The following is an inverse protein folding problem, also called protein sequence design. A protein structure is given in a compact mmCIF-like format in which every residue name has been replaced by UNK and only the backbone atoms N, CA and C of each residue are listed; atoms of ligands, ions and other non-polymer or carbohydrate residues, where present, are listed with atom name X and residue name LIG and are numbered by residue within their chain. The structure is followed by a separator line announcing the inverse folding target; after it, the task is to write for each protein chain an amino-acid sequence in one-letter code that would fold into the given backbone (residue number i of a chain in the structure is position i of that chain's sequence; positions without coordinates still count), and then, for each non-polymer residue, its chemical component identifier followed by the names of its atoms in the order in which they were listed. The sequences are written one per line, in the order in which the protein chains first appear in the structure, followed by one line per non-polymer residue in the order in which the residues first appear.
data_IF_454530162769
#
_entry.id   IF_454530162769
#
_cell.length_a   1.000
_cell.length_b   1.000
_cell.length_c   1.000
_cell.angle_alpha   90.00
_cell.angle_beta   90.00
_cell.angle_gamma   90.00
#
_symmetry.space_group_name_H-M   'P 1'
#
loop_
_entity.id
_entity.type
_entity.pdbx_description
1 polymer ?
#
# COMPACT_ATOMS: atom_id res chain seq x y z
N UNK A 1 -9.38 -11.57 -32.08
CA UNK A 1 -8.59 -10.47 -30.79
C UNK A 1 -7.58 -10.72 -30.31
N UNK A 2 -6.68 -9.50 -29.88
CA UNK A 2 -5.80 -9.88 -28.61
C UNK A 2 -6.50 -10.25 -27.14
N UNK A 3 -6.07 -11.26 -26.37
CA UNK A 3 -6.61 -11.16 -25.27
C UNK A 3 -6.50 -9.84 -24.42
N UNK A 4 -7.27 -9.23 -23.72
CA UNK A 4 -7.10 -8.08 -22.65
C UNK A 4 -6.32 -8.54 -21.29
N UNK A 5 -4.95 -7.54 -21.42
CA UNK A 5 -4.22 -7.56 -20.49
C UNK A 5 -5.06 -7.21 -18.64
N UNK A 6 -4.64 -7.28 -18.22
CA UNK A 6 -4.71 -7.08 -16.65
C UNK A 6 -3.62 -6.53 -16.25
N UNK A 7 -3.77 -5.37 -14.70
CA UNK A 7 -2.84 -5.45 -14.10
C UNK A 7 -3.72 -5.03 -12.88
N UNK A 8 -2.87 -6.15 -11.43
CA UNK A 8 -3.77 -6.21 -10.65
C UNK A 8 -3.45 -5.95 -9.49
N UNK A 9 -4.47 -4.51 -9.13
CA UNK A 9 -4.24 -4.38 -7.26
C UNK A 9 -4.06 -5.19 -6.20
N UNK A 10 -3.44 -5.52 -5.42
CA UNK A 10 -3.95 -5.95 -3.96
C UNK A 10 -3.82 -5.15 -3.20
N UNK A 11 -4.92 -4.15 -2.49
CA UNK A 11 -5.14 -3.86 -1.37
C UNK A 11 -6.15 -4.23 0.25
N UNK A 12 -5.73 -4.04 1.30
CA UNK A 12 -6.18 -4.42 2.53
C UNK A 12 -7.80 -4.41 2.70
N UNK A 13 -7.78 -3.45 2.89
CA UNK A 13 -9.52 -2.83 3.13
C UNK A 13 -10.61 -2.22 1.82
N UNK A 14 -11.16 -2.59 2.06
CA UNK A 14 -12.73 -1.71 1.17
C UNK A 14 -12.56 -0.40 0.75
N UNK A 15 -12.05 0.29 2.15
CA UNK A 15 -11.66 2.13 2.47
C UNK A 15 -10.65 1.81 1.42
N UNK A 16 -9.87 1.56 0.83
CA UNK A 16 -8.52 1.25 -0.05
C UNK A 16 -9.10 0.96 -0.85
N UNK A 17 -9.90 0.25 -1.51
CA UNK A 17 -10.15 0.23 -2.92
C UNK A 17 -10.69 0.94 -2.93
N UNK A 18 -11.98 1.76 -2.55
CA UNK A 18 -12.90 3.09 -2.99
C UNK A 18 -12.09 4.14 -2.74
N UNK A 19 -11.18 4.26 -2.82
CA UNK A 19 -10.15 5.27 -2.54
C UNK A 19 -9.74 5.32 -3.58
N UNK A 20 -8.98 4.28 -3.96
CA UNK A 20 -7.88 3.99 -5.22
C UNK A 20 -8.68 4.01 -6.21
N UNK A 21 -10.04 3.54 -6.18
CA UNK A 21 -10.75 2.91 -7.71
C UNK A 21 -10.82 4.07 -8.80
N UNK A 22 -10.55 5.51 -8.67
CA UNK A 22 -9.92 6.58 -9.53
C UNK A 22 -9.09 6.00 -10.60
N UNK A 23 -8.61 4.90 -10.29
CA UNK A 23 -7.03 4.66 -11.00
C UNK A 23 -7.36 4.08 -12.15
N UNK A 24 -8.60 3.78 -12.07
CA UNK A 24 -9.36 2.88 -13.22
C UNK A 24 -9.79 3.78 -14.37
N UNK A 25 -9.85 5.29 -14.28
CA UNK A 25 -9.53 6.23 -15.00
C UNK A 25 -8.56 6.76 -15.50
N UNK A 26 -7.71 6.75 -15.25
CA UNK A 26 -6.52 7.20 -15.40
C UNK A 26 -5.60 5.71 -16.77
N UNK A 27 -5.94 4.26 -16.42
CA UNK A 27 -5.32 3.58 -17.91
C UNK A 27 -6.15 3.63 -19.05
N UNK A 28 -5.12 3.49 -20.04
CA UNK A 28 -5.71 3.47 -21.37
C UNK A 28 -6.71 2.27 -21.67
N UNK A 29 -7.23 1.71 -23.04
CA UNK A 29 -7.97 0.55 -23.52
C UNK A 29 -6.92 -0.64 -23.56
N UNK A 30 -5.37 -0.49 -23.13
CA UNK A 30 -5.14 -1.83 -23.36
C UNK A 30 -4.70 -2.46 -22.51
N UNK A 31 -5.31 -2.17 -21.38
CA UNK A 31 -4.94 -2.90 -20.15
C UNK A 31 -6.10 -3.13 -19.18
N UNK A 32 -6.72 -3.73 -18.35
CA UNK A 32 -7.81 -3.40 -17.19
C UNK A 32 -7.34 -3.69 -15.92
N UNK A 33 -7.53 -2.75 -14.81
CA UNK A 33 -7.40 -2.66 -13.64
C UNK A 33 -8.27 -3.61 -13.11
N UNK A 34 -7.49 -4.61 -12.60
CA UNK A 34 -8.60 -5.89 -11.28
C UNK A 34 -8.22 -5.72 -10.00
N UNK A 35 -8.95 -4.90 -8.62
CA UNK A 35 -8.26 -4.55 -7.67
C UNK A 35 -8.93 -5.46 -6.89
N UNK A 36 -8.30 -6.42 -6.41
CA UNK A 36 -8.42 -7.01 -5.09
C UNK A 36 -8.47 -7.06 -3.51
N UNK A 37 -9.12 -7.35 -2.62
CA UNK A 37 -9.40 -7.02 -1.62
C UNK A 37 -8.97 -8.06 -0.53
N UNK A 38 -7.98 -8.27 0.16
CA UNK A 38 -7.73 -9.34 0.81
C UNK A 38 -8.26 -9.71 2.16
N UNK A 39 -9.05 -8.81 2.97
CA UNK A 39 -9.66 -8.44 4.00
C UNK A 39 -8.76 -8.60 5.11
N UNK A 40 -7.90 -8.26 5.54
CA UNK A 40 -6.39 -8.27 6.78
C UNK A 40 -5.11 -7.76 5.55
N UNK A 41 -4.45 -7.94 6.82
CA UNK A 41 -3.09 -7.44 6.32
C UNK A 41 -2.36 -8.48 5.79
N UNK A 42 -1.39 -8.73 4.90
CA UNK A 42 -0.88 -9.89 4.71
C UNK A 42 0.69 -9.71 5.60
N UNK A 43 1.06 -9.27 5.89
CA UNK A 43 2.43 -8.77 6.27
C UNK A 43 2.55 -9.01 7.98
N UNK A 44 1.87 -9.06 8.88
CA UNK A 44 1.67 -9.63 10.51
C UNK A 44 0.42 -10.41 10.78
N UNK A 45 0.88 -11.76 10.12
CA UNK A 45 -0.50 -13.09 10.55
C UNK A 45 0.70 -13.99 11.62
N UNK A 46 0.43 -13.94 12.82
CA UNK A 46 0.93 -14.90 13.67
C UNK A 46 0.57 -16.04 13.28
N UNK A 47 1.36 -17.42 13.75
CA UNK A 47 1.14 -18.21 13.34
C UNK A 47 1.38 -18.96 11.87
N UNK A 48 1.58 -17.85 10.76
CA UNK A 48 1.50 -18.05 9.85
C UNK A 48 3.37 -18.01 9.40
N UNK A 49 3.35 -19.76 9.04
CA UNK A 49 4.44 -20.47 8.47
C UNK A 49 5.04 -19.99 7.12
N UNK A 50 3.87 -19.49 6.30
CA UNK A 50 4.26 -18.93 5.03
C UNK A 50 4.86 -17.75 4.78
N UNK A 51 5.89 -17.50 3.75
CA UNK A 51 5.99 -15.89 3.50
C UNK A 51 5.96 -15.24 3.04
N UNK A 52 5.98 -14.05 3.12
CA UNK A 52 5.02 -13.05 2.74
C UNK A 52 4.74 -13.12 1.58
N UNK A 53 5.96 -13.32 0.12
CA UNK A 53 5.55 -13.39 -0.76
C UNK A 53 5.26 -15.09 -1.41
N UNK A 54 5.03 -15.89 -0.67
CA UNK A 54 4.26 -17.11 -0.65
C UNK A 54 2.35 -16.96 -0.57
N UNK A 55 2.31 -15.82 0.75
CA UNK A 55 0.97 -15.31 0.98
C UNK A 55 0.44 -14.67 0.00
N UNK A 56 0.70 -13.39 -0.30
CA UNK A 56 0.69 -12.65 -1.73
C UNK A 56 0.70 -13.52 -3.28
N UNK A 57 1.40 -14.62 -3.40
CA UNK A 57 1.23 -15.68 -4.19
C UNK A 57 -0.27 -16.35 -4.33
N UNK A 58 -0.57 -16.77 -3.56
CA UNK A 58 -1.74 -17.22 -2.87
C UNK A 58 -2.94 -16.48 -3.32
N UNK A 59 -2.80 -15.17 -3.16
CA UNK A 59 -3.39 -13.86 -3.65
C UNK A 59 -4.08 -13.97 -5.19
N UNK A 60 -2.83 -14.13 -5.65
CA UNK A 60 -2.58 -14.18 -6.97
C UNK A 60 -3.27 -15.62 -7.59
N UNK A 61 -2.84 -16.49 -7.38
CA UNK A 61 -3.51 -17.60 -7.51
C UNK A 61 -4.73 -17.90 -7.23
N UNK A 62 -5.50 -17.18 -6.14
CA UNK A 62 -7.00 -17.15 -5.72
C UNK A 62 -7.63 -16.19 -6.75
N UNK A 63 -6.82 -15.27 -7.70
CA UNK A 63 -7.61 -13.95 -8.72
C UNK A 63 -7.53 -14.79 -9.65
N UNK A 64 -6.52 -15.49 -10.51
CA UNK A 64 -6.47 -15.97 -11.46
C UNK A 64 -7.45 -17.30 -11.42
N UNK A 65 -7.94 -18.24 -10.53
CA UNK A 65 -8.65 -19.08 -10.29
C UNK A 65 -10.58 -18.61 -10.57
N UNK A 66 -10.40 -17.27 -9.79
CA UNK A 66 -12.01 -17.13 -10.42
C UNK A 66 -11.76 -16.21 -10.86
N UNK A 67 -11.17 -15.30 -12.04
CA UNK A 67 -11.21 -15.09 -12.71
C UNK A 67 -10.78 -15.32 -14.53
N UNK A 68 -10.46 -16.39 -14.48
CA UNK A 68 -9.90 -17.12 -15.55
C UNK A 68 -8.82 -16.28 -15.98
N UNK A 69 -7.96 -15.64 -15.70
CA UNK A 69 -7.09 -14.91 -15.85
C UNK A 69 -5.79 -16.04 -16.46
N UNK A 70 -5.19 -16.01 -17.26
CA UNK A 70 -3.82 -16.68 -17.81
C UNK A 70 -3.03 -16.00 -16.99
N UNK A 71 -1.37 -16.45 -16.68
CA UNK A 71 -0.43 -15.91 -16.32
C UNK A 71 -0.07 -15.03 -17.73
N UNK A 72 0.16 -14.96 -18.31
CA UNK A 72 0.72 -14.37 -19.59
C UNK A 72 -0.52 -13.37 -19.88
N UNK A 73 -2.03 -12.76 -19.09
CA UNK A 73 -2.64 -12.05 -19.24
C UNK A 73 -2.66 -10.61 -18.31
N UNK A 74 -1.49 -10.89 -17.01
CA UNK A 74 -1.07 -10.72 -15.98
C UNK A 74 -0.09 -9.40 -16.28
N UNK A 75 0.32 -8.63 -16.33
CA UNK A 75 1.36 -7.58 -16.85
C UNK A 75 2.04 -6.93 -15.79
N UNK A 76 1.35 -7.04 -14.79
CA UNK A 76 2.06 -6.57 -13.16
C UNK A 76 1.45 -6.53 -12.13
N UNK A 77 1.72 -7.32 -11.06
CA UNK A 77 0.92 -7.16 -9.57
C UNK A 77 1.46 -5.78 -8.81
N UNK A 78 0.55 -5.12 -7.87
CA UNK A 78 0.87 -4.20 -7.42
C UNK A 78 0.12 -4.25 -6.62
N UNK A 79 0.74 -4.23 -4.74
CA UNK A 79 0.01 -4.29 -3.87
C UNK A 79 0.32 -2.53 -2.96
N UNK A 80 -0.64 -2.03 -2.38
CA UNK A 80 -0.86 -1.18 -1.83
C UNK A 80 -0.38 -1.48 -0.29
N UNK A 81 0.38 -0.61 0.66
CA UNK A 81 0.12 -1.13 1.97
C UNK A 81 0.59 0.29 2.76
N UNK A 82 -0.14 -0.05 4.03
CA UNK A 82 0.09 1.01 5.04
C UNK A 82 1.24 0.61 5.43
N UNK A 83 2.10 1.59 6.22
CA UNK A 83 3.70 0.86 7.12
C UNK A 83 3.02 1.25 8.71
N UNK A 84 1.94 1.54 9.59
CA UNK A 84 1.44 1.73 10.40
C UNK A 84 2.35 1.68 11.38
N UNK A 85 3.71 2.32 11.26
CA UNK A 85 4.84 3.09 12.04
C UNK A 85 5.68 1.23 11.92
N UNK A 86 5.88 0.69 11.07
CA UNK A 86 5.99 -0.47 10.93
C UNK A 86 8.07 0.06 10.96
N UNK A 87 8.66 1.19 10.99
CA UNK A 87 9.73 1.30 11.05
C UNK A 87 10.11 2.19 12.22
N UNK A 88 9.44 2.82 13.07
CA UNK A 88 9.42 3.51 14.12
C UNK A 88 9.82 2.73 15.25
N UNK A 89 11.11 3.05 16.38
CA UNK A 89 11.63 2.72 17.13
C UNK A 89 10.98 2.15 18.30
N UNK A 90 11.50 1.08 18.68
CA UNK A 90 11.14 0.48 20.24
C UNK A 90 10.94 1.91 21.12
N UNK A 91 12.28 2.57 21.33
CA UNK A 91 11.94 3.33 22.09
C UNK A 91 10.86 4.51 21.95
N UNK A 92 10.55 5.13 20.47
CA UNK A 92 9.52 5.60 20.38
C UNK A 92 8.40 5.34 20.43
N UNK A 93 7.86 3.76 20.57
CA UNK A 93 6.56 3.53 21.50
C UNK A 93 6.48 3.62 22.72
N UNK A 94 5.90 4.70 23.08
CA UNK A 94 5.39 5.19 24.43
C UNK A 94 4.42 4.60 25.09
N UNK A 95 4.10 4.71 26.75
CA UNK A 95 3.02 4.29 27.05
C UNK A 95 2.61 5.09 28.00
N UNK A 96 1.06 5.70 27.76
CA UNK A 96 0.41 6.69 28.26
C UNK A 96 -1.19 6.04 28.67
N UNK A 97 -1.07 5.79 29.92
CA UNK A 97 -2.17 5.36 30.57
C UNK A 97 -3.75 6.08 29.92
N UNK A 98 -3.68 7.86 29.82
CA UNK A 98 -4.72 8.08 29.75
C UNK A 98 -5.27 7.95 28.03
N UNK A 99 -4.42 7.17 27.00
CA UNK A 99 -5.23 7.06 25.85
C UNK A 99 -6.18 5.59 25.82
N UNK A 100 -6.85 5.30 24.86
CA UNK A 100 -7.70 4.31 24.85
C UNK A 100 -6.97 2.83 24.48
N UNK A 101 -8.09 1.41 24.47
CA UNK A 101 -6.72 0.77 23.73
C UNK A 101 -6.36 0.26 22.56
N UNK A 102 -6.90 1.29 21.58
CA UNK A 102 -6.09 1.61 20.29
C UNK A 102 -5.11 2.39 20.59
N UNK A 103 -3.93 2.01 19.68
CA UNK A 103 -2.71 3.06 19.82
C UNK A 103 -3.14 4.12 19.15
N UNK A 104 -2.38 5.29 19.30
CA UNK A 104 -2.20 6.46 19.03
C UNK A 104 -1.09 6.79 18.09
N UNK A 105 -1.22 7.04 17.00
CA UNK A 105 -0.19 7.60 16.32
C UNK A 105 -0.42 8.89 16.42
N UNK A 106 1.50 9.86 16.34
CA UNK A 106 1.76 11.00 16.18
C UNK A 106 3.01 10.90 15.33
N UNK A 107 3.19 12.37 14.67
CA UNK A 107 4.72 12.39 14.09
C UNK A 107 5.88 11.90 15.06
N UNK A 108 6.42 11.75 16.23
CA UNK A 108 7.47 11.15 17.21
C UNK A 108 6.79 9.35 17.36
N UNK A 109 6.05 8.81 16.66
CA UNK A 109 6.07 7.61 17.13
C UNK A 109 4.49 7.24 17.45
N UNK A 110 4.37 6.07 18.56
CA UNK A 110 3.21 5.66 18.67
C UNK A 110 2.83 5.68 20.52
N UNK A 111 2.14 5.96 20.75
CA UNK A 111 1.49 6.21 22.47
C UNK A 111 0.45 4.67 22.27
N UNK A 112 0.57 4.37 23.35
CA UNK A 112 -0.04 2.40 23.57
C UNK A 112 -0.69 3.03 25.13
N UNK A 113 -1.83 2.84 25.82
CA UNK A 113 -2.37 2.99 26.94
C UNK A 113 -1.54 1.81 27.72
N UNK A 114 -0.77 0.50 27.95
CA UNK A 114 0.40 -0.02 28.79
C UNK A 114 1.38 -0.72 27.77
N UNK A 115 1.97 -1.31 29.17
CA UNK A 115 3.02 -1.99 28.67
C UNK A 115 3.06 -3.31 28.09
N UNK A 116 1.96 -3.72 28.05
CA UNK A 116 1.52 -5.02 27.11
C UNK A 116 1.50 -4.96 25.54
N UNK A 117 0.65 -3.90 25.64
CA UNK A 117 0.42 -3.56 23.98
C UNK A 117 1.44 -2.76 23.31
N UNK A 118 2.21 -2.18 24.06
CA UNK A 118 3.81 -1.80 23.72
C UNK A 118 4.51 -2.94 23.04
N UNK A 119 4.81 -3.93 23.75
CA UNK A 119 5.27 -5.15 23.47
C UNK A 119 4.97 -6.04 21.77
N UNK A 120 3.38 -5.68 22.18
CA UNK A 120 2.99 -6.52 21.03
C UNK A 120 3.34 -5.36 19.47
N UNK A 121 2.52 -3.99 19.85
CA UNK A 121 3.42 -3.14 18.57
C UNK A 121 4.60 -3.38 18.64
N UNK A 122 5.44 -3.16 19.05
CA UNK A 122 6.88 -3.63 18.92
C UNK A 122 7.57 -4.57 18.29
N UNK A 123 6.37 -5.63 19.01
CA UNK A 123 6.81 -7.05 18.16
C UNK A 123 6.39 -7.07 16.81
N UNK A 124 5.07 -6.19 16.44
CA UNK A 124 3.91 -6.37 15.32
C UNK A 124 4.88 -5.59 14.24
N UNK A 125 5.65 -4.67 14.96
CA UNK A 125 6.28 -3.65 13.78
C UNK A 125 7.67 -3.95 13.26
N UNK A 126 8.52 -4.62 14.12
CA UNK A 126 9.71 -5.75 13.65
C UNK A 126 9.09 -6.38 13.00
N UNK A 127 7.97 -7.54 12.68
CA UNK A 127 7.84 -8.36 11.67
C UNK A 127 7.06 -7.64 10.66
N UNK A 128 6.54 -6.79 10.57
CA UNK A 128 5.64 -5.82 9.56
C UNK A 128 6.87 -4.99 8.49
N UNK A 129 8.27 -4.46 9.64
CA UNK A 129 9.11 -4.10 8.90
C UNK A 129 10.21 -4.96 8.23
N UNK A 130 10.42 -6.53 8.40
CA UNK A 130 10.85 -7.24 8.10
C UNK A 130 10.10 -8.16 6.97
N UNK A 131 8.84 -8.11 6.63
CA UNK A 131 7.97 -8.45 5.50
C UNK A 131 8.52 -7.40 4.57
N UNK A 132 8.45 -6.33 5.03
CA UNK A 132 8.21 -4.69 3.87
C UNK A 132 9.63 -4.35 3.42
N UNK A 133 10.76 -5.17 4.10
CA UNK A 133 11.82 -5.23 3.24
C UNK A 133 12.03 -6.48 2.15
N UNK A 134 11.91 -7.41 2.56
CA UNK A 134 11.80 -8.44 1.49
C UNK A 134 10.91 -8.40 0.51
N UNK A 135 9.63 -7.62 0.76
CA UNK A 135 8.54 -7.26 -0.54
C UNK A 135 9.08 -6.04 -1.25
N UNK A 136 9.74 -5.17 -0.96
CA UNK A 136 10.18 -4.00 -1.57
C UNK A 136 10.74 -4.26 -2.28
N UNK A 137 12.04 -5.50 -2.36
CA UNK A 137 12.99 -5.46 -3.56
C UNK A 137 12.64 -6.77 -4.28
N UNK A 138 11.42 -6.66 -4.07
CA UNK A 138 11.02 -7.90 -5.10
C UNK A 138 10.15 -8.11 -6.08
N UNK A 139 11.25 -8.61 -7.00
CA UNK A 139 11.01 -8.24 -8.92
C UNK A 139 9.82 -9.09 -9.17
N UNK A 140 9.55 -10.36 -8.89
CA UNK A 140 8.26 -10.85 -9.38
C UNK A 140 7.73 -11.56 -7.93
N UNK A 141 6.75 -11.46 -8.00
CA UNK A 141 6.03 -12.42 -6.98
C UNK A 141 5.74 -13.80 -7.28
N UNK A 142 5.64 -14.05 -8.66
CA UNK A 142 5.99 -15.69 -8.64
C UNK A 142 6.42 -15.38 -10.64
N UNK A 143 7.52 -16.38 -10.78
CA UNK A 143 7.98 -16.82 -12.39
C UNK A 143 7.08 -15.93 -13.08
N UNK A 144 7.77 -14.68 -14.03
CA UNK A 144 7.52 -14.34 -14.87
C UNK A 144 5.81 -13.49 -14.54
N UNK A 145 5.96 -12.73 -13.36
CA UNK A 145 4.48 -11.84 -13.01
C UNK A 145 5.39 -11.10 -12.35
N UNK A 146 5.94 -9.51 -12.43
CA UNK A 146 5.93 -8.53 -12.16
C UNK A 146 5.53 -8.11 -10.63
N UNK A 147 5.98 -7.64 -10.30
CA UNK A 147 5.56 -6.90 -8.54
C UNK A 147 5.85 -5.70 -7.97
N UNK A 148 5.31 -4.55 -7.72
CA UNK A 148 5.66 -3.81 -6.63
C UNK A 148 4.61 -3.22 -5.99
N UNK A 149 5.15 -3.15 -4.74
CA UNK A 149 4.97 -2.50 -3.63
C UNK A 149 4.75 -0.91 -3.21
N UNK A 150 3.67 -0.14 -3.06
CA UNK A 150 3.60 1.37 -2.52
C UNK A 150 3.06 1.30 -1.41
N UNK A 151 3.52 1.97 -0.74
CA UNK A 151 2.92 2.67 0.85
C UNK A 151 1.76 3.94 0.83
N UNK A 152 1.57 4.12 1.94
CA UNK A 152 1.30 5.44 2.28
C UNK A 152 1.40 5.51 3.73
N UNK A 153 2.33 5.98 4.88
CA UNK A 153 3.04 6.33 5.64
C UNK A 153 1.82 6.50 6.99
N UNK A 154 1.97 5.74 8.01
CA UNK A 154 0.96 5.46 8.96
C UNK A 154 -0.59 4.99 8.15
N UNK A 155 -1.22 4.91 7.39
CA UNK A 155 -2.20 4.72 6.95
C UNK A 155 -2.83 5.99 5.68
N UNK A 156 -3.62 5.36 4.74
CA UNK A 156 -4.21 5.90 3.55
C UNK A 156 -4.95 6.95 4.38
N UNK A 157 -5.84 7.07 5.18
CA UNK A 157 -6.63 7.97 5.61
C UNK A 157 -5.34 9.40 6.02
N UNK A 158 -4.13 9.26 6.80
CA UNK A 158 -3.24 9.91 6.81
C UNK A 158 -3.00 11.01 5.53
N UNK A 159 -2.65 10.23 4.79
CA UNK A 159 -2.24 10.92 3.30
C UNK A 159 -3.06 11.84 2.84
N UNK A 160 -4.52 11.04 2.54
CA UNK A 160 -5.61 11.67 2.14
C UNK A 160 -5.79 12.75 2.62
N UNK A 161 -5.96 12.64 4.48
CA UNK A 161 -7.20 14.27 5.55
C UNK A 161 -5.48 14.25 6.27
N UNK A 162 -4.87 14.39 6.29
CA UNK A 162 -3.88 14.58 6.92
C UNK A 162 -4.49 14.12 8.34
N UNK A 163 -4.83 13.14 8.56
CA UNK A 163 -5.46 12.02 9.89
C UNK A 163 -5.20 10.84 10.46
N UNK A 164 -4.33 10.50 11.04
CA UNK A 164 -3.68 9.18 11.05
C UNK A 164 -4.91 8.16 12.34
N UNK A 165 -5.38 8.88 12.60
CA UNK A 165 -5.87 8.28 14.21
C UNK A 165 -7.92 8.33 13.42
N UNK A 166 -8.08 8.20 12.56
CA UNK A 166 -9.69 7.94 12.32
C UNK A 166 -10.29 7.15 12.44
N UNK A 167 -11.49 7.10 12.85
CA UNK A 167 -12.69 5.97 13.52
C UNK A 167 -12.90 5.53 12.02
N UNK A 168 -13.28 4.17 12.44
CA UNK A 168 -14.23 3.67 11.24
C UNK A 168 -14.56 4.10 10.56
N UNK A 169 -16.07 4.77 11.29
CA UNK A 169 -17.16 5.26 10.92
C UNK A 169 -16.45 6.17 9.81
N UNK A 170 -15.98 7.27 10.45
CA UNK A 170 -15.02 8.66 9.35
C UNK A 170 -14.62 7.63 8.21
N UNK A 171 -13.51 6.80 8.21
CA UNK A 171 -13.24 6.15 7.08
C UNK A 171 -14.01 5.56 6.10
N UNK A 172 -14.90 5.08 6.12
CA UNK A 172 -15.96 5.03 5.63
C UNK A 172 -17.00 5.95 4.59
N UNK A 173 -17.28 6.96 5.57
CA UNK A 173 -17.56 8.35 4.75
C UNK A 173 -16.59 9.26 3.81
N UNK A 174 -15.41 8.99 4.90
CA UNK A 174 -14.23 10.13 4.00
C UNK A 174 -14.36 9.60 2.41
N UNK A 175 -14.17 7.95 2.69
CA UNK A 175 -13.29 6.53 1.16
C UNK A 175 -14.45 7.19 0.10
N UNK A 176 -15.65 7.36 0.60
CA UNK A 176 -16.55 7.49 -0.24
C UNK A 176 -17.06 8.96 -0.62
N UNK A 177 -16.61 9.52 0.02
CA UNK A 177 -16.55 10.74 -0.42
C UNK A 177 -14.91 11.23 -1.34
N UNK A 178 -14.13 10.68 -0.99
CA UNK A 178 -12.83 11.21 -1.78
C UNK A 178 -13.31 10.53 -3.34
N UNK A 179 -13.89 9.31 -3.26
CA UNK A 179 -14.49 8.08 -4.87
C UNK A 179 -15.50 9.06 -5.25
N UNK A 180 -16.07 9.47 -4.77
CA UNK A 180 -17.35 10.35 -5.81
C UNK A 180 -16.68 11.75 -6.10
N UNK A 181 -15.93 12.25 -5.53
CA UNK A 181 -14.62 13.44 -5.96
C UNK A 181 -13.58 12.55 -7.03
N UNK A 182 -12.87 11.89 -6.66
CA UNK A 182 -12.34 11.62 -8.25
C UNK A 182 -13.11 10.54 -9.04
N UNK A 183 -14.13 10.16 -8.74
CA UNK A 183 -15.34 9.79 -10.01
C UNK A 183 -15.51 10.89 -10.77
N UNK A 184 -15.98 12.37 -10.42
CA UNK A 184 -16.12 13.29 -11.22
C UNK A 184 -15.59 13.84 -11.88
N UNK A 185 -14.28 14.09 -11.67
CA UNK A 185 -12.85 14.60 -11.39
C UNK A 185 -11.69 13.32 -11.59
N UNK A 186 -11.26 12.82 -12.40
CA UNK A 186 -10.04 12.00 -12.13
C UNK A 186 -8.75 12.64 -12.34
N UNK A 187 -8.73 13.93 -13.09
CA UNK A 187 -7.34 14.93 -12.71
C UNK A 187 -7.19 15.33 -11.55
N UNK A 188 -8.02 14.96 -10.42
CA UNK A 188 -8.02 15.46 -9.00
C UNK A 188 -7.26 14.25 -8.34
N UNK A 189 -7.38 13.36 -8.50
CA UNK A 189 -6.58 11.95 -8.01
C UNK A 189 -5.61 12.38 -8.15
N UNK A 190 -5.07 12.02 -10.05
CA UNK A 190 -3.57 12.36 -9.74
C UNK A 190 -3.16 13.41 -9.33
N UNK A 191 -3.42 14.47 -9.60
CA UNK A 191 -3.00 15.85 -8.74
C UNK A 191 -2.42 15.83 -7.15
N UNK A 192 -3.36 15.21 -7.07
CA UNK A 192 -3.23 14.74 -5.53
C UNK A 192 -2.37 14.27 -4.72
N UNK A 193 -1.97 12.80 -5.41
CA UNK A 193 -0.58 12.30 -5.13
C UNK A 193 0.72 12.67 -5.53
N UNK A 194 0.21 13.79 -5.97
CA UNK A 194 1.60 14.56 -6.90
C UNK A 194 2.21 15.24 -5.49
N UNK A 195 0.97 15.89 -4.88
CA UNK A 195 1.58 17.39 -3.61
C UNK A 195 3.18 16.76 -3.22
N UNK A 196 3.84 17.65 -3.69
CA UNK A 196 5.08 17.86 -2.88
C UNK A 196 5.42 17.85 -1.39
N UNK A 197 4.12 17.94 -1.11
CA UNK A 197 4.16 18.00 0.95
C UNK A 197 4.27 16.66 1.67
N UNK A 198 3.79 15.55 0.73
CA UNK A 198 3.54 13.99 1.52
C UNK A 198 4.53 12.84 0.49
N UNK A 199 4.31 13.74 -1.28
CA UNK A 199 5.21 12.94 -2.42
C UNK A 199 6.42 12.63 -2.12
N UNK A 200 6.75 11.38 -1.80
CA UNK A 200 8.67 11.55 -1.70
C UNK A 200 9.10 11.07 -2.71
N UNK A 201 9.77 12.11 -3.50
CA UNK A 201 10.19 12.33 -4.76
C UNK A 201 11.52 11.11 -4.44
N UNK A 202 12.14 10.57 -6.20
CA UNK A 202 13.05 9.77 -6.67
C UNK A 202 12.64 8.45 -7.09
N UNK A 203 13.46 7.66 -6.61
CA UNK A 203 13.30 6.17 -7.42
C UNK A 203 12.13 5.44 -6.60
N UNK A 204 11.79 3.99 -6.80
CA UNK A 204 11.11 3.49 -5.74
C UNK A 204 11.46 2.94 -4.90
N UNK A 205 13.56 2.24 -5.06
CA UNK A 205 13.97 2.40 -3.81
C UNK A 205 14.92 3.47 -3.17
N UNK A 206 14.73 4.58 -3.31
CA UNK A 206 15.07 6.15 -2.66
C UNK A 206 13.76 5.97 -1.34
N UNK A 207 12.31 6.43 -2.12
CA UNK A 207 11.55 6.15 -1.11
C UNK A 207 11.22 5.10 -0.05
N UNK A 208 11.62 4.06 -0.53
CA UNK A 208 11.64 2.54 0.86
C UNK A 208 12.78 2.89 1.40
N UNK A 209 13.84 3.62 1.20
CA UNK A 209 15.14 3.52 1.91
C UNK A 209 14.84 4.96 2.81
N UNK A 210 14.25 6.12 2.28
CA UNK A 210 13.34 7.39 2.99
C UNK A 210 12.51 6.94 4.18
N UNK A 211 12.09 6.13 3.78
CA UNK A 211 10.23 5.54 4.94
C UNK A 211 10.97 4.90 5.88
N UNK A 212 11.93 4.47 6.04
CA UNK A 212 12.38 3.55 6.90
C UNK A 212 13.33 4.13 8.17
N UNK A 213 13.59 5.48 7.88
CA UNK A 213 14.54 6.63 8.69
C UNK A 213 13.32 6.79 9.76
N UNK A 214 14.04 6.61 11.38
CA UNK A 214 13.65 7.61 11.97
C UNK A 214 11.92 7.43 12.16
N UNK A 215 11.45 8.16 12.33
CA UNK A 215 9.88 8.20 12.54
C UNK A 215 8.98 8.53 11.17
N UNK A 216 9.29 8.31 10.19
CA UNK A 216 8.58 8.44 8.55
C UNK A 216 7.29 8.27 8.73
N UNK A 217 7.51 6.55 8.84
CA UNK A 217 6.42 5.80 8.81
C UNK A 217 5.07 5.50 9.65
N UNK A 218 5.59 7.01 10.48
CA UNK A 218 4.17 7.61 10.66
C UNK A 218 3.79 8.94 10.59
N UNK A 219 4.95 9.91 10.00
CA UNK A 219 5.09 10.77 9.78
C UNK A 219 3.92 10.61 8.30
N UNK A 220 3.88 12.13 7.13
CA UNK A 220 2.85 11.89 6.26
C UNK A 220 3.37 12.01 4.75
N UNK A 221 3.73 10.70 4.67
CA UNK A 221 4.48 11.02 3.21
C UNK A 221 3.91 9.89 2.21
N UNK A 222 3.91 9.05 1.25
CA UNK A 222 3.64 8.25 0.34
C UNK A 222 4.72 8.13 -0.72
N UNK A 223 4.93 7.23 -1.43
CA UNK A 223 5.08 6.80 -2.56
C UNK A 223 4.62 6.48 -4.09
N UNK A 224 3.17 6.68 -3.54
CA UNK A 224 2.23 5.74 -4.58
C UNK A 224 2.11 7.09 -5.94
N UNK A 225 2.02 8.14 -5.85
CA UNK A 225 2.49 9.03 -7.27
C UNK A 225 3.46 8.11 -8.34
N UNK A 226 4.73 7.67 -7.86
CA UNK A 226 5.20 6.63 -8.62
C UNK A 226 4.33 5.48 -9.43
N UNK A 227 3.05 5.03 -8.91
CA UNK A 227 2.35 4.25 -9.83
C UNK A 227 2.39 4.76 -11.81
N UNK A 228 1.98 6.04 -11.51
CA UNK A 228 1.50 6.49 -12.73
C UNK A 228 2.98 6.53 -13.91
N UNK A 229 3.88 6.76 -13.24
CA UNK A 229 4.80 6.31 -14.47
C UNK A 229 4.96 5.02 -14.73
N UNK A 230 4.86 3.80 -13.60
CA UNK A 230 4.83 2.56 -14.22
C UNK A 230 3.73 2.20 -15.12
N UNK A 231 2.15 2.77 -15.12
CA UNK A 231 1.16 2.86 -15.55
C UNK A 231 1.28 3.11 -16.82
N UNK A 232 2.07 4.37 -17.18
CA UNK A 232 2.02 4.68 -18.40
C UNK A 232 3.60 3.90 -19.55
N UNK A 233 4.80 3.64 -18.53
CA UNK A 233 5.30 2.55 -19.42
C UNK A 233 4.85 1.18 -19.63
N UNK A 234 3.62 0.85 -18.67
CA UNK A 234 2.85 -0.28 -18.97
C UNK A 234 2.30 -0.64 -20.82
N UNK A 235 1.24 0.86 -20.75
CA UNK A 235 0.92 1.43 -21.62
C UNK A 235 1.65 1.30 -22.80
N UNK A 236 2.79 1.87 -22.89
CA UNK A 236 4.08 1.86 -24.04
C UNK A 236 4.45 0.16 -24.37
N UNK A 237 4.52 -0.35 -23.96
CA UNK A 237 4.85 -1.59 -24.02
C UNK A 237 6.53 -1.70 -23.96
N UNK A 238 7.08 -0.74 -23.62
CA UNK A 238 8.44 -0.67 -23.04
C UNK A 238 8.67 -1.13 -21.81
N UNK A 239 8.26 -2.30 -21.46
CA UNK A 239 9.39 -2.74 -20.40
C UNK A 239 10.90 -3.30 -20.36
N UNK A 240 11.86 -2.02 -19.75
CA UNK A 240 12.64 -2.39 -18.85
C UNK A 240 12.61 -2.54 -17.35
N UNK A 241 13.23 -3.46 -16.91
CA UNK A 241 13.56 -3.27 -15.41
C UNK A 241 14.06 -2.12 -14.92
N UNK A 242 14.94 -1.64 -15.31
CA UNK A 242 15.79 -0.46 -14.77
C UNK A 242 14.99 0.52 -15.16
N UNK A 243 13.94 0.12 -16.14
CA UNK A 243 13.31 1.81 -15.69
C UNK A 243 12.24 2.12 -14.73
N UNK A 244 12.01 1.12 -13.90
CA UNK A 244 10.89 0.83 -13.44
C UNK A 244 11.26 0.66 -11.83
N UNK A 245 12.03 0.73 -11.69
CA UNK A 245 12.48 0.94 -10.07
C UNK A 245 13.31 2.32 -9.62
#
# INVERSE_FOLDING_TARGET
MAKKKVVVFIVEGVSDERAVAAIRKYVSYNYTIYIHVTHGDLFTRPGVRKSVKTRVSDQVRKIMNETKYRKQEILAVIQLTDTDGAFVDDQDVTVNESVGKDPVYRESGIVVANSGIRQYIQKRNKMKASELRLMSTADEIMSGIYYFIYYFSCNLDHVIYNDRNMSIEEKINRSRKFERECSSRPELFHQFFEDSTFAVQGSLDDSWTFIEQGTHSVQRYSNFHLIFHLLDSLNEQNISQETLR
#
